data_IF_758710840707
#
_entry.id   IF_758710840707
#
_cell.length_a   1.000
_cell.length_b   1.000
_cell.length_c   1.000
_cell.angle_alpha   90.00
_cell.angle_beta   90.00
_cell.angle_gamma   90.00
#
_symmetry.space_group_name_H-M   'P 1'
#
loop_
_entity.id
_entity.type
_entity.pdbx_description
1 polymer ?
#
# COMPACT_ATOMS: atom_id res chain seq x y z
N UNK A 1 21.45 14.13 1.77
CA UNK A 1 20.40 13.66 0.40
C UNK A 1 19.10 13.18 0.37
N UNK A 2 18.25 13.43 -0.10
CA UNK A 2 17.01 12.89 -0.25
C UNK A 2 16.61 11.39 -0.65
N UNK A 3 16.16 10.60 0.07
CA UNK A 3 15.84 9.12 -0.58
C UNK A 3 15.31 9.16 -1.97
N UNK A 4 16.03 8.49 -2.96
CA UNK A 4 15.29 7.45 -3.83
C UNK A 4 13.97 7.44 -3.67
N UNK A 5 12.53 7.50 -4.98
CA UNK A 5 11.54 7.24 -4.89
C UNK A 5 11.49 6.21 -4.57
N UNK A 6 12.34 5.01 -5.21
CA UNK A 6 12.14 3.72 -4.60
C UNK A 6 12.66 3.13 -3.05
N UNK A 7 13.15 4.06 -2.43
CA UNK A 7 13.22 3.84 -1.18
C UNK A 7 12.27 4.48 -0.93
N UNK A 8 11.85 5.38 -0.96
CA UNK A 8 10.15 5.67 -0.10
C UNK A 8 9.67 4.72 -0.34
N UNK A 9 9.09 3.77 -1.55
CA UNK A 9 8.20 2.76 -1.62
C UNK A 9 8.44 1.43 -0.89
N UNK A 10 9.89 1.77 -0.92
CA UNK A 10 10.13 -0.01 -0.26
C UNK A 10 9.89 0.10 1.72
N UNK A 11 10.23 1.42 1.83
CA UNK A 11 9.79 2.29 3.57
C UNK A 11 8.51 1.57 3.64
N UNK A 12 7.39 2.21 2.64
CA UNK A 12 6.64 2.19 2.90
C UNK A 12 5.92 0.98 2.70
N UNK A 13 6.48 -0.17 1.98
CA UNK A 13 5.92 -1.46 2.34
C UNK A 13 6.49 -2.31 3.39
N UNK A 14 7.16 -1.80 4.09
CA UNK A 14 7.81 -1.95 5.21
C UNK A 14 7.17 -1.66 6.07
N UNK A 15 7.14 -0.69 6.42
CA UNK A 15 6.22 0.10 6.97
C UNK A 15 4.30 -0.73 7.46
N UNK A 16 3.83 -1.13 6.00
CA UNK A 16 2.97 -2.01 5.95
C UNK A 16 3.15 -2.97 6.73
N UNK A 17 4.20 -4.28 6.48
CA UNK A 17 4.32 -5.56 7.02
C UNK A 17 4.75 -5.16 8.39
N UNK A 18 5.18 -4.06 8.90
CA UNK A 18 5.28 -4.41 10.36
C UNK A 18 4.26 -3.43 11.18
N UNK A 19 3.36 -3.72 10.67
CA UNK A 19 2.11 -3.16 11.27
C UNK A 19 2.49 -1.05 11.80
N UNK A 20 2.96 -0.78 11.03
CA UNK A 20 3.72 0.62 12.19
C UNK A 20 2.78 1.78 10.99
N UNK A 21 1.75 2.42 11.20
CA UNK A 21 1.14 2.83 10.94
C UNK A 21 1.51 4.53 11.13
N UNK A 22 2.06 4.91 12.23
CA UNK A 22 2.91 6.33 12.47
C UNK A 22 3.92 6.52 11.13
N UNK A 23 4.63 5.91 10.88
CA UNK A 23 5.49 6.03 10.16
C UNK A 23 5.07 5.91 8.71
N UNK A 24 3.71 4.90 8.69
CA UNK A 24 2.96 5.08 7.57
C UNK A 24 2.79 6.79 7.29
N UNK A 25 2.21 7.05 7.91
CA UNK A 25 0.92 8.31 7.80
C UNK A 25 2.19 10.18 7.57
N UNK A 26 3.83 9.28 7.78
CA UNK A 26 4.43 10.30 7.89
C UNK A 26 4.96 10.19 6.59
N UNK A 27 4.52 9.60 5.54
CA UNK A 27 4.91 9.42 4.27
C UNK A 27 4.13 9.98 3.30
N UNK A 28 3.19 10.09 3.49
CA UNK A 28 1.85 10.78 2.81
C UNK A 28 1.56 11.73 3.00
N UNK A 29 0.47 12.86 2.37
CA UNK A 29 0.30 14.37 2.41
C UNK A 29 -1.01 14.46 3.47
N UNK A 30 -1.40 15.21 4.21
CA UNK A 30 -2.88 15.43 5.07
C UNK A 30 -3.49 15.08 3.68
N UNK A 31 -4.15 15.48 2.77
CA UNK A 31 -5.17 14.93 1.60
C UNK A 31 -4.65 13.87 0.84
N UNK A 32 -4.04 12.64 1.34
CA UNK A 32 -3.80 11.87 0.38
C UNK A 32 -4.72 11.07 0.23
N UNK A 33 -4.82 10.93 -1.34
CA UNK A 33 -5.65 9.84 -2.15
C UNK A 33 -5.78 8.31 -2.08
N UNK A 34 -5.93 7.60 -1.57
CA UNK A 34 -5.51 6.02 -1.97
C UNK A 34 -7.06 5.28 -2.48
N UNK A 35 -6.64 4.69 -3.77
CA UNK A 35 -7.74 3.70 -3.67
C UNK A 35 -7.72 2.37 -4.11
N UNK A 36 -8.51 1.79 -4.23
CA UNK A 36 -7.89 0.10 -4.74
C UNK A 36 -8.92 0.53 -6.45
N UNK A 37 -8.31 0.56 -7.55
CA UNK A 37 -9.04 0.87 -9.13
C UNK A 37 -9.68 -0.72 -8.90
N UNK A 38 -9.42 -1.72 -8.78
CA UNK A 38 -9.50 -2.75 -9.38
C UNK A 38 -10.95 -3.34 -8.60
N UNK A 39 -11.32 -2.17 -7.67
CA UNK A 39 -13.16 -2.64 -6.74
C UNK A 39 -13.52 -1.43 -6.45
N UNK A 40 -12.86 -0.40 -6.96
CA UNK A 40 -13.82 1.12 -7.45
C UNK A 40 -13.65 2.04 -5.99
N UNK A 41 -13.15 1.11 -5.07
CA UNK A 41 -12.48 2.21 -3.49
C UNK A 41 -11.81 3.35 -3.77
N UNK A 42 -11.99 3.99 -2.64
CA UNK A 42 -11.62 5.35 -2.78
C UNK A 42 -11.69 6.10 -1.49
N UNK A 43 -10.25 6.09 -0.85
CA UNK A 43 -10.19 6.81 0.19
C UNK A 43 -9.22 7.94 0.51
N UNK A 44 -9.74 8.96 1.27
CA UNK A 44 -9.06 10.74 1.02
C UNK A 44 -8.70 10.84 2.52
N UNK A 45 -7.07 11.13 2.81
CA UNK A 45 -6.74 11.91 4.00
C UNK A 45 -6.57 10.83 4.78
N UNK A 46 -5.75 11.34 5.89
CA UNK A 46 -5.14 10.07 7.15
C UNK A 46 -6.45 9.41 7.85
N UNK A 47 -7.13 10.08 8.01
CA UNK A 47 -8.08 9.23 8.93
C UNK A 47 -8.78 8.11 8.33
N UNK A 48 -9.06 8.51 6.99
CA UNK A 48 -9.72 7.05 5.67
C UNK A 48 -8.49 6.06 5.52
N UNK A 49 -7.51 6.62 5.20
CA UNK A 49 -6.44 5.68 5.31
C UNK A 49 -6.05 5.01 6.41
N UNK A 50 -5.71 5.37 7.05
CA UNK A 50 -5.62 4.64 9.29
C UNK A 50 -6.62 3.77 8.68
N UNK A 51 -8.15 3.87 8.81
CA UNK A 51 -8.87 3.19 9.31
C UNK A 51 -8.49 1.40 7.90
N UNK A 52 -8.12 1.91 6.85
CA UNK A 52 -8.35 0.56 6.11
C UNK A 52 -7.04 0.03 6.56
N UNK A 53 -5.76 0.73 6.69
CA UNK A 53 -4.52 0.00 7.60
C UNK A 53 -4.84 -0.99 8.48
N UNK A 54 -5.81 -0.17 9.59
CA UNK A 54 -6.23 -1.10 10.70
C UNK A 54 -7.40 -1.98 10.38
N UNK A 55 -8.01 -2.27 9.13
CA UNK A 55 -8.82 -3.36 8.96
C UNK A 55 -8.38 -4.55 8.31
N UNK A 56 -6.43 -3.45 7.54
CA UNK A 56 -6.08 -4.85 6.64
C UNK A 56 -4.98 -5.87 8.18
N UNK A 57 -4.71 -5.04 8.92
CA UNK A 57 -3.96 -6.11 9.87
C UNK A 57 -5.16 -6.84 11.15
N UNK A 58 -6.08 -6.19 10.98
CA UNK A 58 -7.41 -6.96 11.79
C UNK A 58 -7.67 -7.76 10.98
N UNK A 59 -7.69 -7.85 9.79
CA UNK A 59 -8.07 -8.94 9.12
C UNK A 59 -7.64 -10.47 8.50
N UNK A 60 -5.78 -9.97 9.23
CA UNK A 60 -4.67 -11.01 8.43
C UNK A 60 -3.67 -11.06 9.80
N UNK A 61 -3.13 -12.15 9.98
CA UNK A 61 -2.08 -12.74 10.91
C UNK A 61 -1.06 -11.38 11.06
N UNK A 62 -0.63 -11.56 9.45
CA UNK A 62 0.24 -10.84 8.99
C UNK A 62 -0.12 -10.58 7.65
N UNK A 63 0.93 -9.59 6.94
CA UNK A 63 0.97 -9.39 5.44
C UNK A 63 2.56 -9.10 5.01
N UNK A 64 2.61 -9.65 3.59
CA UNK A 64 3.73 -9.44 3.33
C UNK A 64 3.76 -9.15 1.49
N UNK A 65 5.05 -8.17 1.55
CA UNK A 65 5.19 -7.39 0.29
C UNK A 65 6.40 -7.68 -0.20
N UNK A 66 6.93 -8.34 -1.37
CA UNK A 66 8.04 -8.66 -2.17
C UNK A 66 8.26 -8.64 -3.36
N UNK A 67 9.21 -9.24 -4.20
CA UNK A 67 9.54 -9.12 -5.60
C UNK A 67 8.81 -8.00 -6.25
N UNK A 68 9.40 -7.06 -5.81
CA UNK A 68 9.42 -5.29 -6.44
C UNK A 68 9.88 -5.42 -7.77
N UNK A 69 9.47 -4.80 -9.06
CA UNK A 69 9.77 -4.66 -10.47
C UNK A 69 8.89 -3.13 -10.54
N UNK A 70 10.51 -2.62 -10.89
CA UNK A 70 10.01 -0.68 -10.80
C UNK A 70 9.79 -0.20 -12.03
N UNK A 71 8.86 0.77 -12.17
CA UNK A 71 9.00 1.82 -13.52
C UNK A 71 8.56 3.16 -12.49
N UNK A 72 9.87 3.71 -12.96
CA UNK A 72 9.88 5.34 -12.29
C UNK A 72 10.00 6.51 -13.54
N UNK A 73 9.23 7.19 -13.52
CA UNK A 73 9.13 8.35 -14.44
C UNK A 73 10.44 9.30 -14.34
N UNK A 74 11.01 9.43 -15.23
CA UNK A 74 12.27 10.81 -15.51
C UNK A 74 11.92 12.39 -14.28
N UNK A 75 10.55 12.13 -13.93
CA UNK A 75 10.34 13.09 -13.51
C UNK A 75 10.30 13.37 -11.55
N UNK A 76 11.20 11.81 -11.48
CA UNK A 76 11.13 11.61 -10.24
C UNK A 76 9.30 11.99 -9.33
N UNK A 77 8.32 12.07 -9.79
CA UNK A 77 7.15 12.14 -9.25
C UNK A 77 6.32 10.91 -9.38
N UNK A 78 6.29 10.10 -10.13
CA UNK A 78 5.68 9.12 -10.33
C UNK A 78 6.04 7.73 -10.28
N UNK A 79 6.27 6.86 -9.58
CA UNK A 79 6.19 5.35 -10.02
C UNK A 79 5.70 4.65 -9.86
N UNK A 80 5.52 3.37 -11.14
CA UNK A 80 4.85 2.64 -10.76
C UNK A 80 5.56 1.41 -10.48
N UNK A 81 4.96 0.01 -9.42
CA UNK A 81 5.81 -1.06 -8.46
C UNK A 81 4.91 -2.28 -9.25
N UNK A 82 5.66 -3.15 -9.09
CA UNK A 82 4.42 -4.46 -9.42
C UNK A 82 5.23 -5.39 -8.35
N UNK A 83 4.36 -6.36 -7.98
CA UNK A 83 5.17 -6.79 -6.54
C UNK A 83 4.00 -8.11 -6.25
N UNK A 84 4.09 -8.85 -5.52
CA UNK A 84 3.51 -10.04 -4.71
C UNK A 84 2.86 -10.10 -3.34
N UNK A 85 1.85 -10.12 -2.81
CA UNK A 85 1.40 -9.97 -1.36
C UNK A 85 1.09 -11.29 -1.45
N UNK A 86 1.53 -11.79 0.08
CA UNK A 86 0.85 -12.67 0.85
C UNK A 86 0.09 -12.10 1.88
N UNK A 87 -0.59 -12.96 2.17
CA UNK A 87 -1.61 -12.45 3.50
C UNK A 87 -1.68 -13.97 4.07
N UNK A 88 -1.95 -14.02 5.44
CA UNK A 88 -2.28 -14.64 6.11
C UNK A 88 -3.46 -14.36 7.13
N UNK A 89 -4.37 -15.01 6.50
CA UNK A 89 -6.02 -15.15 6.72
C UNK A 89 -6.21 -15.56 8.58
N UNK A 90 -6.83 -14.63 9.06
CA UNK A 90 -7.09 -15.03 10.70
C UNK A 90 -7.67 -16.40 10.60
N UNK A 91 -8.15 -17.52 9.71
CA UNK A 91 -8.59 -18.35 9.97
C UNK A 91 -7.49 -19.51 9.67
N UNK A 92 -6.06 -19.02 9.14
CA UNK A 92 -4.98 -19.93 9.24
C UNK A 92 -4.78 -20.24 7.37
N UNK A 93 -5.96 -20.05 6.37
CA UNK A 93 -5.39 -19.52 4.97
C UNK A 93 -4.64 -18.63 4.69
N UNK A 94 -3.93 -18.81 3.57
CA UNK A 94 -2.71 -17.85 2.81
C UNK A 94 -2.99 -17.88 1.40
N UNK A 95 -3.18 -16.44 1.13
CA UNK A 95 -3.78 -15.90 0.24
C UNK A 95 -2.36 -15.28 -0.50
N UNK A 96 -2.41 -15.08 -1.70
CA UNK A 96 -1.28 -14.97 -3.10
C UNK A 96 -1.78 -13.86 -3.83
N UNK A 97 -1.50 -12.48 -4.31
CA UNK A 97 -1.28 -11.72 -5.01
C UNK A 97 -0.82 -11.30 -5.65
N UNK A 98 -0.85 -10.89 -6.97
CA UNK A 98 0.20 -10.03 -7.91
C UNK A 98 -0.67 -8.58 -8.06
N UNK A 99 -0.15 -7.22 -7.68
CA UNK A 99 -0.80 -6.32 -7.65
C UNK A 99 0.48 -5.06 -8.33
N UNK A 100 -0.09 -4.14 -8.77
CA UNK A 100 0.62 -3.32 -9.61
C UNK A 100 -0.03 -1.58 -8.43
N UNK A 101 1.12 -0.96 -8.09
CA UNK A 101 0.70 0.19 -7.26
C UNK A 101 1.60 1.59 -8.30
N UNK A 102 0.27 2.48 -8.22
CA UNK A 102 1.14 3.35 -8.37
C UNK A 102 1.13 4.58 -7.64
N UNK A 103 2.12 5.50 -7.63
CA UNK A 103 2.72 6.56 -6.50
C UNK A 103 2.83 7.77 -7.33
N UNK A 104 2.31 8.82 -6.76
CA UNK A 104 2.52 10.05 -6.94
C UNK A 104 3.47 11.03 -6.26
N UNK A 105 4.19 11.94 -6.41
CA UNK A 105 4.56 12.49 -5.20
C UNK A 105 4.39 13.39 -5.08
N UNK A 106 4.27 14.70 -4.00
CA UNK A 106 4.11 16.24 -3.94
C UNK A 106 4.84 16.57 -2.77
N UNK A 107 6.04 17.36 -3.11
CA UNK A 107 6.59 18.03 -1.62
C UNK A 107 7.18 16.51 -1.05
N UNK A 108 7.98 15.98 -1.60
CA UNK A 108 8.67 14.87 -0.64
C UNK A 108 7.32 13.60 -0.31
N UNK A 109 6.26 13.64 -0.10
CA UNK A 109 5.32 12.93 0.23
C UNK A 109 4.53 12.20 -0.56
N UNK A 110 3.72 11.28 -0.48
CA UNK A 110 2.67 10.91 -1.21
C UNK A 110 1.10 11.33 -1.33
N UNK A 111 1.29 11.94 -2.55
CA UNK A 111 -0.29 12.85 -2.41
C UNK A 111 -1.39 11.61 -3.21
N UNK A 112 -0.82 10.64 -3.91
CA UNK A 112 -1.82 9.48 -4.29
C UNK A 112 -1.32 7.85 -4.94
N UNK A 113 -1.85 6.89 -3.90
CA UNK A 113 -1.23 6.08 -3.69
C UNK A 113 -2.64 4.94 -4.87
N UNK A 114 -2.30 4.84 -5.97
CA UNK A 114 -3.70 3.56 -6.54
C UNK A 114 -2.84 2.45 -6.94
N UNK A 115 -3.75 1.52 -6.09
CA UNK A 115 -3.89 0.09 -6.39
C UNK A 115 -4.51 -0.75 -7.42
N UNK A 116 -3.53 -1.32 -8.06
CA UNK A 116 -4.58 -2.38 -9.16
C UNK A 116 -4.14 -3.74 -8.15
N UNK A 117 -5.26 -4.36 -8.05
CA UNK A 117 -4.94 -5.90 -7.37
C UNK A 117 -5.49 -6.85 -8.39
N UNK A 118 -4.48 -7.93 -8.41
CA UNK A 118 -5.07 -9.42 -9.18
C UNK A 118 -5.20 -10.49 -8.11
N UNK A 119 -7.08 -10.77 -7.56
CA UNK A 119 -7.39 -11.78 -6.79
C UNK A 119 -8.28 -11.11 -6.15
N UNK A 120 -8.32 -11.94 -4.85
CA UNK A 120 -9.27 -11.28 -4.19
C UNK A 120 -9.19 -10.35 -2.61
N UNK A 121 -10.17 -9.57 -3.31
CA UNK A 121 -9.71 -8.37 -1.48
C UNK A 121 -10.27 -8.56 -0.38
N UNK A 122 -9.56 -9.10 0.26
CA UNK A 122 -9.44 -9.51 1.58
C UNK A 122 -9.52 -7.95 2.75
N UNK A 123 -9.52 -6.92 1.89
CA UNK A 123 -9.07 -5.77 3.28
C UNK A 123 -10.85 -5.75 3.61
N UNK A 124 -11.92 -6.31 2.59
CA UNK A 124 -12.98 -6.35 3.05
C UNK A 124 -13.81 -7.25 3.62
N UNK A 125 -12.83 -8.30 3.82
CA UNK A 125 -13.21 -9.77 4.53
C UNK A 125 -13.64 -9.77 6.00
N UNK A 126 -14.87 -9.29 6.68
CA UNK A 126 -14.69 -10.00 8.39
C UNK A 126 -13.72 -10.39 9.23
N UNK A 127 -13.66 -11.86 8.07
CA UNK A 127 -12.37 -13.34 9.22
C UNK A 127 -12.90 -13.94 8.00
N UNK A 128 -11.89 -14.70 8.48
CA UNK A 128 -11.78 -16.20 7.80
C UNK A 128 -10.95 -17.33 9.04
#
# INVERSE_FOLDING_TARGET
>A
MSSSLKQKVTDYFHFVDTEDLEAILKLITSDCLFTVETHGIKLTGCEEISAMFRRLWSNHQWVKHDQFDWIEEASGENIAVRFKVTNKLNGGGIVNKSNCNFFTVRDGLFSEIRVYMAGENTLNKDDD
#
